data_IF_264584616240
#
_entry.id   IF_264584616240
#
_cell.length_a   1.000
_cell.length_b   1.000
_cell.length_c   1.000
_cell.angle_alpha   90.00
_cell.angle_beta   90.00
_cell.angle_gamma   90.00
#
_symmetry.space_group_name_H-M   'P 1'
#
loop_
_entity.id
_entity.type
_entity.pdbx_description
1 polymer ?
#
# COMPACT_ATOMS: atom_id res chain seq x y z
N UNK A 1 -11.43 -0.57 41.07
CA UNK A 1 -11.10 0.47 40.43
C UNK A 1 -10.02 0.32 39.67
N UNK A 2 -8.75 0.21 40.19
CA UNK A 2 -7.31 0.15 40.01
C UNK A 2 -7.12 -0.68 39.25
N UNK A 3 -7.31 -2.39 39.16
CA UNK A 3 -7.22 -3.31 38.48
C UNK A 3 -7.37 -3.52 37.02
N UNK A 4 -8.63 -2.67 37.03
CA UNK A 4 -9.33 -2.65 35.36
C UNK A 4 -8.74 -1.91 34.65
N UNK A 5 -7.94 -0.87 35.17
CA UNK A 5 -7.07 -0.23 34.27
C UNK A 5 -5.57 -0.50 33.85
N UNK A 6 -4.85 -1.25 35.04
CA UNK A 6 -3.67 -2.43 34.74
C UNK A 6 -4.13 -3.36 33.57
N UNK A 7 -5.07 -3.97 33.62
CA UNK A 7 -5.18 -5.16 32.78
C UNK A 7 -5.40 -4.32 31.44
N UNK A 8 -6.06 -3.33 30.99
CA UNK A 8 -6.19 -2.29 30.13
C UNK A 8 -5.28 -1.76 29.53
N UNK A 9 -3.93 -1.72 30.05
CA UNK A 9 -2.75 -0.77 29.28
C UNK A 9 -2.06 -2.36 29.16
N UNK A 10 -1.70 -3.34 30.16
CA UNK A 10 -1.07 -4.70 29.81
C UNK A 10 -1.60 -4.89 28.39
N UNK A 11 -2.70 -5.54 27.96
CA UNK A 11 -3.68 -5.30 26.62
C UNK A 11 -3.48 -3.83 25.51
N UNK A 12 -3.52 -3.11 26.24
CA UNK A 12 -2.71 -2.47 25.10
C UNK A 12 -0.86 -2.65 24.74
N UNK A 13 -0.21 -2.64 25.95
CA UNK A 13 1.15 -2.78 25.40
C UNK A 13 0.96 -3.81 24.93
N UNK A 14 0.23 -5.34 24.53
CA UNK A 14 0.51 -6.43 24.12
C UNK A 14 0.08 -6.11 22.62
N UNK A 15 -0.95 -5.56 22.58
CA UNK A 15 -1.34 -4.98 20.70
C UNK A 15 0.07 -4.09 20.10
N UNK A 16 0.72 -3.97 20.94
CA UNK A 16 1.52 -2.76 20.31
C UNK A 16 2.96 -3.65 19.81
N UNK A 17 3.13 -4.33 20.86
CA UNK A 17 4.27 -5.83 21.01
C UNK A 17 3.23 -6.94 19.90
N UNK A 18 2.49 -6.80 19.05
CA UNK A 18 2.27 -8.06 17.81
C UNK A 18 3.02 -6.95 16.97
N UNK A 19 3.99 -7.74 17.21
CA UNK A 19 5.46 -7.22 15.34
C UNK A 19 4.32 -7.04 14.56
N UNK A 20 4.79 -6.33 13.57
CA UNK A 20 4.47 -6.14 12.13
C UNK A 20 4.31 -7.48 11.25
N UNK A 21 3.31 -7.88 11.80
CA UNK A 21 2.56 -9.55 10.48
C UNK A 21 3.41 -8.98 8.98
N UNK A 22 4.28 -9.60 8.30
CA UNK A 22 4.46 -9.19 7.26
C UNK A 22 3.62 -10.06 6.92
N UNK A 23 2.40 -9.41 5.92
CA UNK A 23 1.34 -10.10 5.30
C UNK A 23 2.24 -10.79 3.99
N UNK A 24 1.61 -12.32 4.05
CA UNK A 24 2.67 -12.79 3.08
C UNK A 24 2.03 -12.08 1.56
N UNK A 25 3.04 -12.96 0.56
CA UNK A 25 2.74 -12.08 -0.66
C UNK A 25 1.25 -13.21 -1.56
N UNK A 26 0.08 -12.08 -1.96
CA UNK A 26 -0.72 -12.93 -2.47
C UNK A 26 -0.12 -13.68 -3.83
N UNK A 27 -0.52 -14.63 -4.11
CA UNK A 27 -0.11 -15.07 -5.20
C UNK A 27 -1.28 -15.11 -6.37
N UNK A 28 -2.16 -15.13 -6.16
CA UNK A 28 -3.46 -15.26 -7.37
C UNK A 28 -4.45 -14.43 -6.61
N UNK A 29 -5.06 -13.09 -7.54
CA UNK A 29 -5.51 -12.08 -7.27
C UNK A 29 -7.32 -12.86 -6.86
N UNK A 30 -7.50 -12.69 -5.63
CA UNK A 30 -9.11 -13.20 -5.33
C UNK A 30 -9.90 -12.12 -5.28
N UNK A 31 -10.94 -12.78 -5.72
CA UNK A 31 -12.74 -11.69 -6.01
C UNK A 31 -13.51 -12.13 -4.65
N UNK A 32 -12.80 -12.63 -3.75
CA UNK A 32 -13.40 -12.84 -2.52
C UNK A 32 -13.30 -11.51 -1.61
N UNK A 33 -14.70 -11.31 -0.97
CA UNK A 33 -14.77 -10.08 -0.50
C UNK A 33 -14.73 -10.52 0.88
N UNK A 34 -13.80 -10.00 1.63
CA UNK A 34 -13.20 -10.46 3.03
C UNK A 34 -12.45 -8.74 3.50
N UNK A 35 -12.22 -8.79 4.48
CA UNK A 35 -11.44 -7.73 5.09
C UNK A 35 -9.80 -7.76 5.15
N UNK A 36 -9.39 -9.02 5.13
CA UNK A 36 -8.32 -9.49 4.61
C UNK A 36 -7.71 -9.73 3.44
N UNK A 37 -8.51 -8.82 2.42
CA UNK A 37 -8.14 -9.29 1.00
C UNK A 37 -8.41 -7.71 0.60
N UNK A 38 -6.87 -7.32 0.07
CA UNK A 38 -6.20 -6.19 -0.31
C UNK A 38 -7.09 -5.64 -2.00
N UNK A 39 -7.32 -6.34 -2.47
CA UNK A 39 -7.85 -6.57 -4.18
C UNK A 39 -9.58 -6.73 -4.12
N UNK A 40 -9.76 -6.89 -3.55
CA UNK A 40 -11.55 -7.30 -3.44
C UNK A 40 -12.22 -6.08 -3.78
N UNK A 41 -12.04 -4.72 -3.98
CA UNK A 41 -12.33 -3.99 -4.33
C UNK A 41 -12.00 -3.61 -5.92
N UNK A 42 -10.95 -4.14 -5.61
CA UNK A 42 -10.26 -3.87 -7.57
C UNK A 42 -11.25 -5.22 -8.51
N UNK A 43 -10.82 -6.31 -7.74
CA UNK A 43 -11.61 -7.41 -8.49
C UNK A 43 -12.96 -7.09 -8.74
N UNK A 44 -13.66 -6.37 -7.97
CA UNK A 44 -14.95 -5.95 -8.18
C UNK A 44 -15.16 -5.81 -9.73
N UNK A 45 -14.56 -4.65 -10.03
CA UNK A 45 -14.23 -3.82 -11.26
C UNK A 45 -14.39 -5.35 -12.73
N UNK A 46 -13.99 -6.25 -12.28
CA UNK A 46 -14.40 -7.62 -13.17
C UNK A 46 -16.00 -7.91 -12.75
N UNK A 47 -16.41 -7.95 -11.69
CA UNK A 47 -17.71 -8.33 -11.60
C UNK A 47 -18.80 -6.90 -12.14
N UNK A 48 -18.44 -5.94 -12.34
CA UNK A 48 -19.17 -5.26 -12.79
C UNK A 48 -19.15 -4.99 -14.48
N UNK A 49 -18.33 -5.54 -14.99
CA UNK A 49 -18.48 -5.46 -16.40
C UNK A 49 -17.67 -4.39 -17.05
N UNK A 50 -16.74 -3.56 -16.28
CA UNK A 50 -15.94 -2.55 -16.48
C UNK A 50 -14.42 -2.90 -17.05
N UNK A 51 -13.90 -3.97 -16.09
CA UNK A 51 -12.70 -4.56 -16.66
C UNK A 51 -12.68 -6.19 -16.65
N UNK A 52 -12.66 -6.43 -18.14
CA UNK A 52 -12.81 -8.26 -18.21
C UNK A 52 -11.96 -9.21 -17.48
N UNK A 53 -10.80 -8.51 -17.27
CA UNK A 53 -9.53 -9.67 -16.73
C UNK A 53 -8.64 -8.37 -15.83
N UNK A 54 -8.83 -8.25 -14.61
CA UNK A 54 -8.12 -7.74 -13.92
C UNK A 54 -7.07 -8.09 -13.26
N UNK A 55 -6.78 -9.17 -13.10
CA UNK A 55 -5.73 -9.83 -12.63
C UNK A 55 -4.42 -9.40 -13.90
N UNK A 56 -4.10 -9.17 -14.82
CA UNK A 56 -3.64 -8.88 -16.13
C UNK A 56 -2.87 -8.19 -15.77
N UNK A 57 -3.28 -6.82 -15.10
CA UNK A 57 -2.27 -6.01 -14.77
C UNK A 57 -0.89 -6.27 -13.69
N UNK A 58 -0.85 -7.60 -13.30
CA UNK A 58 0.60 -8.42 -12.73
C UNK A 58 1.35 -8.59 -13.75
N UNK A 59 0.89 -9.06 -15.30
CA UNK A 59 1.55 -9.10 -16.38
C UNK A 59 2.56 -7.61 -17.02
N UNK A 60 1.92 -6.31 -16.39
CA UNK A 60 2.67 -5.49 -17.10
C UNK A 60 3.96 -4.85 -15.72
N UNK A 61 4.81 -4.32 -16.63
CA UNK A 61 6.09 -3.71 -16.14
C UNK A 61 5.95 -1.86 -16.29
N UNK A 62 6.10 -1.21 -15.82
CA UNK A 62 6.10 0.03 -16.15
C UNK A 62 7.48 1.21 -15.60
N UNK A 63 7.71 1.67 -15.97
CA UNK A 63 8.90 2.58 -15.50
C UNK A 63 8.34 3.94 -15.49
N UNK A 64 8.95 4.74 -14.39
CA UNK A 64 8.77 6.02 -14.13
C UNK A 64 9.64 6.62 -13.82
N UNK A 65 10.34 8.25 -14.73
CA UNK A 65 11.29 8.75 -14.51
C UNK A 65 10.99 9.89 -13.69
N UNK A 66 11.09 10.29 -12.81
CA UNK A 66 10.92 11.62 -12.22
C UNK A 66 10.17 10.84 -10.75
N UNK A 67 10.47 10.30 -9.35
CA UNK A 67 9.76 10.20 -8.29
C UNK A 67 9.52 11.13 -7.30
N UNK A 68 9.56 12.55 -7.59
CA UNK A 68 8.73 13.90 -7.28
C UNK A 68 7.60 13.89 -7.03
N UNK A 69 6.55 15.19 -7.06
CA UNK A 69 5.38 15.10 -6.57
C UNK A 69 4.42 14.49 -6.96
N UNK A 70 4.39 13.93 -8.30
CA UNK A 70 3.20 13.13 -9.37
C UNK A 70 3.53 11.66 -9.82
N UNK A 71 4.90 11.49 -9.88
CA UNK A 71 5.42 10.52 -10.06
C UNK A 71 5.50 9.28 -8.70
N UNK A 72 5.78 10.53 -7.48
CA UNK A 72 5.52 9.64 -6.27
C UNK A 72 4.03 8.99 -6.09
N UNK A 73 3.68 9.54 -6.10
CA UNK A 73 2.09 9.09 -6.19
C UNK A 73 1.60 8.30 -7.72
N UNK A 74 1.77 8.57 -8.49
CA UNK A 74 1.56 7.67 -9.39
C UNK A 74 2.55 6.52 -9.45
N UNK A 75 3.43 6.17 -8.59
CA UNK A 75 4.33 4.67 -8.16
C UNK A 75 3.34 3.98 -7.08
N UNK A 76 2.74 5.20 -6.03
CA UNK A 76 1.92 4.74 -5.06
C UNK A 76 0.41 4.14 -5.54
N UNK A 77 -0.13 4.75 -6.33
CA UNK A 77 -1.78 4.36 -7.36
C UNK A 77 -0.91 2.85 -8.03
N UNK A 78 -0.20 2.80 -9.03
CA UNK A 78 0.19 1.79 -9.66
C UNK A 78 0.60 0.45 -8.47
N UNK A 79 1.34 0.83 -7.96
CA UNK A 79 1.18 -0.55 -6.26
C UNK A 79 0.38 -0.57 -5.74
N UNK A 80 -0.59 0.01 -5.54
CA UNK A 80 -1.80 -0.09 -4.37
C UNK A 80 -2.95 -1.16 -6.02
N UNK A 81 -2.65 -0.43 -6.90
CA UNK A 81 -3.42 -1.85 -7.99
C UNK A 81 -2.94 -2.79 -8.20
N UNK A 82 -1.53 -3.01 -8.10
CA UNK A 82 -1.20 -4.35 -7.73
C UNK A 82 -0.48 -4.62 -8.88
N UNK A 83 0.27 -3.60 -10.02
CA UNK A 83 1.33 -3.72 -10.92
C UNK A 83 2.29 -4.78 -10.76
N UNK A 84 2.86 -5.78 -11.79
CA UNK A 84 3.94 -6.30 -11.93
C UNK A 84 5.08 -5.69 -11.56
N UNK A 85 5.33 -5.14 -11.81
CA UNK A 85 7.09 -4.47 -11.76
C UNK A 85 6.75 -2.74 -12.13
N UNK A 86 7.51 -2.13 -10.99
CA UNK A 86 7.83 -0.74 -11.11
C UNK A 86 9.10 -0.82 -11.09
N UNK A 87 9.94 0.17 -12.06
CA UNK A 87 11.81 0.66 -12.47
C UNK A 87 11.27 2.12 -12.15
N UNK A 88 12.11 2.73 -11.19
CA UNK A 88 11.99 4.16 -10.43
C UNK A 88 13.11 4.79 -11.14
N UNK A 89 13.26 5.79 -11.48
CA UNK A 89 14.20 6.45 -11.89
C UNK A 89 14.26 7.66 -11.40
N UNK A 90 14.98 8.55 -10.53
CA UNK A 90 15.46 9.83 -9.72
C UNK A 90 16.62 9.77 -9.50
N UNK A 91 16.97 11.16 -9.76
CA UNK A 91 18.73 11.61 -8.85
C UNK A 91 18.01 12.43 -7.94
N UNK A 92 17.35 12.83 -7.69
CA UNK A 92 17.13 13.98 -6.32
C UNK A 92 16.83 13.27 -5.03
N UNK A 93 17.39 14.27 -4.22
CA UNK A 93 16.73 13.78 -2.72
C UNK A 93 15.65 14.36 -1.99
N UNK A 94 15.07 13.58 -1.63
CA UNK A 94 13.86 13.99 -0.56
C UNK A 94 14.11 15.41 0.23
N UNK A 95 13.52 16.34 0.55
CA UNK A 95 14.19 18.18 1.27
C UNK A 95 12.66 18.45 1.93
N UNK A 96 12.82 19.19 3.10
CA UNK A 96 12.05 19.59 3.15
C UNK A 96 10.82 20.40 2.80
N UNK A 97 11.51 21.33 1.73
CA UNK A 97 10.63 21.69 0.92
C UNK A 97 9.64 21.11 0.15
N UNK A 98 10.07 19.72 0.25
CA UNK A 98 8.76 18.77 -0.44
C UNK A 98 7.66 18.61 -0.15
N UNK A 99 7.38 18.78 1.52
CA UNK A 99 6.62 18.28 1.85
C UNK A 99 5.31 18.93 1.92
N UNK A 100 4.97 19.78 1.24
CA UNK A 100 3.90 20.54 0.20
C UNK A 100 3.51 19.56 -0.51
N UNK A 101 4.05 18.30 -1.04
CA UNK A 101 3.85 17.56 -1.60
C UNK A 101 2.95 16.44 -1.36
N UNK A 102 2.66 15.39 -1.87
CA UNK A 102 1.92 14.08 -1.26
C UNK A 102 3.24 13.19 -1.89
N UNK A 103 2.99 12.02 -0.57
CA UNK A 103 3.44 10.74 -0.16
C UNK A 103 5.22 10.56 0.22
N UNK A 104 5.80 11.60 0.32
CA UNK A 104 6.92 11.65 1.29
C UNK A 104 6.97 11.85 2.64
N UNK A 105 7.73 11.91 3.64
CA UNK A 105 7.68 12.28 5.02
C UNK A 105 8.42 13.28 5.87
N UNK A 106 8.08 13.74 6.48
CA UNK A 106 9.76 15.01 6.89
C UNK A 106 10.37 13.79 7.35
N UNK A 107 10.70 12.91 8.25
CA UNK A 107 11.79 11.96 8.45
C UNK A 107 12.59 11.39 7.22
N UNK A 108 12.17 11.54 6.31
CA UNK A 108 12.81 11.00 4.80
C UNK A 108 13.94 12.29 4.23
N UNK A 109 13.24 13.62 4.35
CA UNK A 109 14.16 14.85 4.36
C UNK A 109 15.81 14.81 5.11
#
# INVERSE_FOLDING_TARGET
>A
MTTQIEERVVKIMSITKAGTSRRSKVKEMSAEVVDSNPYSRLMALQRMGIVENYERIRDFSVAIVGIGGVGSVSAEMLTRCGIGRLLLYDYDTVELANMNRLFFRPEQA
#
